data_IF_988385120385
#
_entry.id   IF_988385120385
#
_cell.length_a   1.000
_cell.length_b   1.000
_cell.length_c   1.000
_cell.angle_alpha   90.00
_cell.angle_beta   90.00
_cell.angle_gamma   90.00
#
_symmetry.space_group_name_H-M   'P 1'
#
loop_
_entity.id
_entity.type
_entity.pdbx_description
1 polymer ?
#
# COMPACT_ATOMS: atom_id res chain seq x y z
N UNK A 1 58.59 0.29 -56.29
CA UNK A 1 57.53 0.07 -56.31
C UNK A 1 56.42 0.69 -55.71
N UNK A 2 55.60 1.83 -56.48
CA UNK A 2 54.59 1.66 -56.52
C UNK A 2 53.59 1.71 -55.25
N UNK A 3 52.31 2.59 -54.81
CA UNK A 3 51.77 4.01 -55.61
C UNK A 3 50.70 4.31 -54.66
N UNK A 4 50.38 5.61 -54.94
CA UNK A 4 49.60 6.42 -53.38
C UNK A 4 47.60 5.65 -53.19
N UNK A 5 47.43 6.79 -52.78
CA UNK A 5 45.82 7.15 -52.81
C UNK A 5 44.72 6.11 -52.65
N UNK A 6 44.28 6.97 -51.53
CA UNK A 6 42.46 7.48 -51.55
C UNK A 6 42.43 9.01 -50.80
N UNK A 7 42.12 9.66 -50.37
CA UNK A 7 41.47 10.47 -49.80
C UNK A 7 39.85 10.26 -50.48
N UNK A 8 38.99 10.47 -49.83
CA UNK A 8 37.54 10.20 -49.87
C UNK A 8 36.85 11.67 -49.06
N UNK A 9 36.49 12.81 -49.97
CA UNK A 9 35.78 14.09 -49.45
C UNK A 9 34.38 13.34 -49.66
N UNK A 10 33.66 13.47 -48.20
CA UNK A 10 32.27 13.95 -48.43
C UNK A 10 31.95 14.92 -48.23
N UNK A 11 31.61 15.67 -48.78
CA UNK A 11 30.79 16.77 -49.23
C UNK A 11 29.03 17.02 -48.87
N UNK A 12 28.73 17.70 -47.63
CA UNK A 12 27.46 18.34 -48.05
C UNK A 12 26.20 17.15 -47.95
N UNK A 13 25.16 17.65 -47.08
CA UNK A 13 24.27 18.32 -47.00
C UNK A 13 23.79 18.60 -45.36
N UNK A 14 23.87 19.88 -45.03
CA UNK A 14 23.52 20.52 -43.91
C UNK A 14 21.59 20.80 -44.17
N UNK A 15 20.95 20.22 -44.08
CA UNK A 15 19.80 20.78 -43.91
C UNK A 15 19.53 22.07 -42.92
N UNK A 16 19.38 23.05 -43.45
CA UNK A 16 18.67 24.12 -41.98
C UNK A 16 17.25 23.73 -41.58
N UNK A 17 17.43 23.11 -40.94
CA UNK A 17 15.80 22.52 -39.83
C UNK A 17 16.16 24.09 -39.42
N UNK A 18 14.56 24.97 -39.98
CA UNK A 18 14.04 25.77 -39.40
C UNK A 18 14.05 25.86 -38.39
N UNK A 19 14.28 26.00 -36.77
CA UNK A 19 13.90 26.42 -35.73
C UNK A 19 12.67 27.51 -35.98
N UNK A 20 11.43 26.72 -35.83
CA UNK A 20 10.61 27.69 -35.57
C UNK A 20 10.49 27.87 -33.99
N UNK A 21 10.96 29.42 -34.12
CA UNK A 21 11.28 29.84 -32.42
C UNK A 21 10.01 30.50 -33.00
N UNK A 22 8.57 29.80 -32.35
CA UNK A 22 7.44 30.69 -32.21
C UNK A 22 7.99 31.60 -30.77
N UNK A 23 8.13 32.42 -30.58
CA UNK A 23 8.67 33.17 -29.24
C UNK A 23 6.95 33.08 -28.63
N UNK A 24 6.75 32.60 -28.09
CA UNK A 24 5.33 32.62 -27.15
C UNK A 24 6.42 33.05 -25.71
N UNK A 25 5.71 34.14 -25.31
CA UNK A 25 6.39 35.12 -24.34
C UNK A 25 5.51 33.95 -23.15
N UNK A 26 6.20 33.77 -22.14
CA UNK A 26 5.90 33.21 -20.95
C UNK A 26 4.42 33.93 -20.52
N UNK A 27 4.08 34.31 -21.15
CA UNK A 27 2.71 35.27 -20.44
C UNK A 27 1.30 34.53 -20.77
N UNK A 28 1.47 34.04 -21.53
CA UNK A 28 -0.15 32.63 -22.09
C UNK A 28 -0.05 31.95 -21.37
N UNK A 29 1.48 30.93 -20.90
CA UNK A 29 1.09 29.39 -20.69
C UNK A 29 0.72 29.15 -18.99
N UNK A 30 0.66 28.11 -19.05
CA UNK A 30 0.07 27.57 -17.14
C UNK A 30 1.27 26.18 -17.55
N UNK A 31 1.98 26.08 -15.87
CA UNK A 31 2.25 25.19 -15.73
C UNK A 31 1.99 23.42 -15.41
N UNK A 32 2.46 22.59 -15.96
CA UNK A 32 1.77 21.33 -15.37
C UNK A 32 2.56 20.22 -15.23
N UNK A 33 2.97 19.56 -13.94
CA UNK A 33 3.40 18.58 -13.78
C UNK A 33 2.63 17.27 -12.83
N UNK A 34 3.35 16.19 -13.54
CA UNK A 34 2.72 15.13 -13.41
C UNK A 34 3.55 14.75 -12.33
N UNK A 35 2.75 14.07 -10.50
CA UNK A 35 3.16 13.26 -9.79
C UNK A 35 3.02 12.19 -9.40
N UNK A 36 3.78 10.88 -9.74
CA UNK A 36 3.75 9.99 -9.13
C UNK A 36 3.93 9.40 -7.88
N UNK A 37 2.34 9.32 -7.17
CA UNK A 37 2.40 8.78 -5.84
C UNK A 37 1.52 7.52 -5.67
N UNK A 38 2.06 6.69 -6.53
CA UNK A 38 1.46 5.11 -7.07
C UNK A 38 3.17 3.91 -5.82
N UNK A 39 2.92 3.42 -5.74
CA UNK A 39 3.58 2.25 -4.89
C UNK A 39 4.00 1.54 -6.25
N UNK A 40 2.62 0.98 -7.33
CA UNK A 40 2.61 -0.44 -7.78
C UNK A 40 3.41 -0.03 -9.62
N UNK A 41 2.96 1.52 -9.80
CA UNK A 41 3.43 1.92 -11.00
C UNK A 41 5.29 2.59 -10.90
N UNK A 42 6.36 1.94 -11.53
CA UNK A 42 7.46 1.99 -10.97
C UNK A 42 7.60 3.31 -11.96
N UNK A 43 7.31 3.73 -13.48
CA UNK A 43 7.05 4.96 -13.81
C UNK A 43 5.83 5.05 -14.75
N UNK A 44 5.67 6.22 -14.80
CA UNK A 44 4.64 6.79 -15.41
C UNK A 44 4.66 7.56 -16.42
N UNK A 45 4.10 7.54 -17.86
CA UNK A 45 4.36 9.15 -18.77
C UNK A 45 2.88 9.82 -18.62
N UNK A 46 2.43 11.04 -19.03
CA UNK A 46 1.49 11.96 -18.92
C UNK A 46 1.72 11.93 -20.86
N UNK A 47 0.41 12.18 -21.05
CA UNK A 47 0.02 13.33 -22.86
C UNK A 47 -0.97 14.17 -21.89
N UNK A 48 -1.15 15.47 -23.07
CA UNK A 48 -2.25 15.86 -23.16
C UNK A 48 -2.59 15.96 -24.28
N UNK A 49 -4.17 15.69 -24.28
CA UNK A 49 -4.90 14.77 -25.28
C UNK A 49 -4.00 13.89 -26.13
N UNK A 50 -3.79 13.97 -26.86
CA UNK A 50 -3.23 12.93 -27.84
C UNK A 50 -1.82 12.94 -27.63
N UNK A 51 -1.21 14.49 -27.36
CA UNK A 51 0.41 14.69 -27.46
C UNK A 51 0.87 14.05 -26.22
N UNK A 52 2.62 13.95 -26.16
CA UNK A 52 3.14 13.58 -25.32
C UNK A 52 3.15 15.08 -24.26
N UNK A 53 3.58 14.73 -23.19
CA UNK A 53 3.74 15.77 -22.06
C UNK A 53 5.05 15.72 -21.31
N UNK A 54 4.94 14.61 -20.31
CA UNK A 54 6.14 13.98 -19.63
C UNK A 54 6.46 12.79 -19.61
N UNK A 55 7.32 12.11 -19.26
CA UNK A 55 8.00 11.05 -19.46
C UNK A 55 8.80 10.02 -18.21
N UNK A 56 8.65 8.88 -18.10
CA UNK A 56 9.48 8.48 -17.08
C UNK A 56 9.52 9.05 -15.65
N UNK A 57 8.11 9.13 -15.26
CA UNK A 57 8.61 9.59 -13.92
C UNK A 57 8.25 8.35 -12.92
N UNK A 58 8.99 8.30 -12.13
CA UNK A 58 9.29 7.44 -10.78
C UNK A 58 8.70 7.55 -9.95
N UNK A 59 8.15 6.27 -9.14
CA UNK A 59 7.43 6.09 -7.76
C UNK A 59 7.66 7.08 -6.91
N UNK A 60 7.09 8.17 -6.05
CA UNK A 60 7.17 8.45 -5.21
C UNK A 60 8.13 9.64 -5.48
N UNK A 61 8.23 10.16 -6.65
CA UNK A 61 8.37 11.94 -7.20
C UNK A 61 7.64 12.25 -8.33
N UNK A 62 8.44 13.87 -9.22
CA UNK A 62 7.57 14.37 -10.06
C UNK A 62 8.08 14.70 -11.05
N UNK A 63 7.59 15.08 -11.93
CA UNK A 63 8.63 15.93 -13.19
C UNK A 63 8.46 17.17 -12.87
N UNK A 64 9.56 17.93 -14.09
CA UNK A 64 9.74 19.09 -14.24
C UNK A 64 7.79 19.66 -14.62
N UNK A 65 8.24 20.61 -14.78
CA UNK A 65 6.65 21.91 -15.24
C UNK A 65 6.80 21.49 -16.79
N UNK A 66 5.91 21.05 -17.25
CA UNK A 66 5.32 21.29 -18.27
C UNK A 66 4.86 23.11 -18.81
N UNK A 67 5.04 23.29 -19.98
CA UNK A 67 4.03 24.66 -20.43
C UNK A 67 3.45 24.63 -21.27
N UNK A 68 2.07 25.10 -21.00
CA UNK A 68 1.14 24.31 -21.70
C UNK A 68 0.24 25.65 -22.31
N UNK A 69 -0.34 26.16 -23.25
CA UNK A 69 -0.95 27.64 -23.72
C UNK A 69 -2.21 27.26 -22.62
N UNK A 70 -2.83 27.78 -21.90
CA UNK A 70 -3.88 28.79 -22.10
C UNK A 70 -5.23 27.84 -22.49
N UNK A 71 -5.57 27.12 -22.25
CA UNK A 71 -7.27 26.00 -22.70
C UNK A 71 -7.41 25.04 -21.61
N UNK A 72 -8.36 24.30 -22.30
CA UNK A 72 -8.75 22.68 -21.49
C UNK A 72 -8.45 21.36 -22.49
N UNK A 73 -7.60 20.86 -21.98
CA UNK A 73 -7.10 19.76 -21.95
C UNK A 73 -8.05 17.99 -21.40
N UNK A 74 -7.03 17.16 -21.65
CA UNK A 74 -7.54 15.73 -21.54
C UNK A 74 -5.86 15.16 -20.86
N UNK A 75 -6.21 15.26 -19.46
CA UNK A 75 -4.53 14.67 -19.31
C UNK A 75 -4.86 12.99 -19.16
N UNK A 76 -3.68 12.46 -19.77
CA UNK A 76 -3.70 10.86 -19.70
C UNK A 76 -2.63 10.31 -19.30
N UNK A 77 -2.77 9.11 -18.53
CA UNK A 77 -1.84 8.86 -17.69
C UNK A 77 -1.36 7.42 -18.12
N UNK A 78 -0.10 6.66 -18.78
CA UNK A 78 -0.12 5.50 -18.65
C UNK A 78 1.33 5.12 -18.39
N UNK A 79 1.34 4.17 -17.81
CA UNK A 79 2.43 3.37 -17.16
C UNK A 79 3.22 3.11 -18.67
N UNK A 80 4.64 3.58 -18.11
CA UNK A 80 5.49 4.03 -19.25
C UNK A 80 6.02 3.06 -20.47
N UNK A 81 6.12 2.87 -21.39
CA UNK A 81 5.82 1.99 -22.72
C UNK A 81 4.71 1.10 -22.83
N UNK A 82 3.84 1.43 -22.00
CA UNK A 82 2.50 0.56 -22.15
C UNK A 82 2.01 0.78 -23.73
N UNK A 83 1.56 2.50 -23.80
CA UNK A 83 1.02 2.32 -24.86
C UNK A 83 -0.46 2.74 -24.45
N UNK A 84 -0.70 2.13 -23.53
CA UNK A 84 -1.99 2.10 -23.13
C UNK A 84 -2.53 3.08 -22.28
N UNK A 85 -3.70 4.20 -22.13
CA UNK A 85 -3.85 5.35 -21.14
C UNK A 85 -4.68 4.15 -19.92
N UNK A 86 -4.58 3.89 -19.04
CA UNK A 86 -4.43 3.76 -17.65
C UNK A 86 -5.68 4.62 -16.86
N UNK A 87 -5.27 6.26 -16.73
CA UNK A 87 -6.28 6.85 -16.09
C UNK A 87 -6.35 8.82 -17.21
N UNK A 88 -7.64 9.10 -17.00
CA UNK A 88 -7.70 10.51 -17.73
C UNK A 88 -8.32 11.35 -16.93
N UNK A 89 -7.96 12.55 -16.67
CA UNK A 89 -9.04 13.56 -16.19
C UNK A 89 -8.98 14.93 -17.04
N UNK A 90 -10.20 15.53 -17.26
CA UNK A 90 -9.85 17.24 -17.98
C UNK A 90 -9.69 17.87 -16.69
N UNK A 91 -8.82 18.75 -17.20
CA UNK A 91 -8.47 20.62 -16.51
C UNK A 91 -8.37 21.38 -17.38
N UNK A 92 -8.61 22.46 -16.81
CA UNK A 92 -8.24 23.90 -17.96
C UNK A 92 -6.99 24.54 -16.75
N UNK A 93 -5.93 24.93 -17.75
CA UNK A 93 -4.85 25.38 -17.43
C UNK A 93 -4.98 26.71 -17.91
N UNK A 94 -4.72 27.56 -16.95
CA UNK A 94 -4.85 29.04 -16.74
C UNK A 94 -3.03 29.76 -16.85
N UNK A 95 -3.18 30.68 -17.84
CA UNK A 95 -1.84 31.59 -17.87
C UNK A 95 -1.28 32.06 -16.49
N UNK A 96 0.26 31.99 -16.24
CA UNK A 96 0.76 32.00 -14.99
C UNK A 96 -0.05 31.00 -13.91
N UNK A 97 -0.68 30.08 -13.50
CA UNK A 97 -0.82 29.16 -12.70
C UNK A 97 -0.20 28.08 -12.98
N UNK A 98 -0.08 26.90 -12.24
CA UNK A 98 0.37 26.33 -11.64
C UNK A 98 -0.73 24.94 -11.09
N UNK A 99 0.02 23.34 -11.75
CA UNK A 99 -0.85 22.46 -11.46
C UNK A 99 0.08 21.49 -11.17
N UNK A 100 -0.53 20.30 -10.66
CA UNK A 100 -0.02 19.10 -10.47
C UNK A 100 -1.42 18.16 -10.45
N UNK A 101 -0.74 17.10 -11.96
CA UNK A 101 -1.07 15.29 -11.96
C UNK A 101 -0.62 14.91 -10.91
N UNK A 102 -1.62 14.62 -9.75
CA UNK A 102 -1.82 13.44 -8.94
C UNK A 102 -2.01 12.10 -9.09
N UNK A 103 -1.17 10.98 -9.97
CA UNK A 103 -1.43 9.68 -9.91
C UNK A 103 -1.37 8.84 -8.75
N UNK A 104 -2.16 8.31 -8.79
CA UNK A 104 -2.25 7.19 -7.29
C UNK A 104 -2.94 5.83 -7.71
N UNK A 105 -2.60 5.06 -6.81
CA UNK A 105 -3.36 3.84 -7.06
C UNK A 105 -4.50 3.36 -6.13
N UNK A 106 -5.84 3.05 -6.20
CA UNK A 106 -7.16 2.94 -5.58
C UNK A 106 -7.48 1.52 -6.45
N UNK A 107 -7.03 0.13 -5.35
CA UNK A 107 -6.85 -0.88 -5.73
C UNK A 107 -6.31 -1.59 -7.03
N UNK A 108 -6.73 -1.70 -7.57
CA UNK A 108 -5.82 -2.02 -9.27
C UNK A 108 -5.77 -1.23 -9.91
N UNK A 109 -6.60 -0.15 -9.90
CA UNK A 109 -6.91 0.95 -10.89
C UNK A 109 -5.85 1.85 -10.75
N UNK A 110 -5.00 2.77 -11.79
CA UNK A 110 -4.45 3.70 -11.52
C UNK A 110 -5.13 4.95 -11.74
N UNK A 111 -5.36 6.02 -10.65
CA UNK A 111 -6.22 7.51 -11.08
C UNK A 111 -5.40 8.45 -10.74
N UNK A 112 -6.45 9.51 -11.36
CA UNK A 112 -5.23 11.07 -11.58
C UNK A 112 -6.74 12.10 -10.75
N UNK A 113 -5.59 12.91 -10.15
CA UNK A 113 -6.43 13.98 -9.64
C UNK A 113 -5.70 15.56 -9.96
N UNK A 114 -6.68 16.61 -10.30
CA UNK A 114 -5.68 17.69 -11.29
C UNK A 114 -5.71 19.02 -9.90
N UNK A 115 -4.73 19.02 -9.52
CA UNK A 115 -4.54 20.02 -8.09
C UNK A 115 -4.31 21.37 -8.62
N UNK A 116 -4.17 22.45 -8.17
CA UNK A 116 -3.88 23.93 -7.90
C UNK A 116 -2.89 23.72 -7.22
N UNK A 117 -1.71 24.62 -7.44
CA UNK A 117 -0.56 25.13 -6.91
C UNK A 117 -0.26 26.61 -6.54
N UNK A 118 -1.20 27.52 -6.59
CA UNK A 118 -1.11 28.42 -6.55
C UNK A 118 -1.96 29.03 -5.15
N UNK A 119 -1.65 28.15 -4.18
CA UNK A 119 -2.08 28.84 -3.02
C UNK A 119 -1.05 29.92 -2.07
N UNK A 120 -1.41 31.23 -1.39
CA UNK A 120 -0.72 31.45 -1.30
C UNK A 120 0.34 31.44 -0.07
N UNK A 121 0.99 32.02 -0.10
CA UNK A 121 2.63 32.09 1.37
C UNK A 121 1.80 32.09 2.18
N UNK A 122 1.90 31.65 3.77
CA UNK A 122 1.71 31.69 4.94
C UNK A 122 2.41 32.99 5.60
N UNK A 123 2.44 33.47 6.35
CA UNK A 123 2.86 34.61 7.00
C UNK A 123 4.66 33.62 7.29
N UNK A 124 5.80 34.66 8.05
CA UNK A 124 6.65 34.36 8.02
C UNK A 124 6.70 33.39 9.76
N UNK A 125 7.69 32.53 10.12
CA UNK A 125 7.35 31.36 10.73
C UNK A 125 6.14 30.77 10.91
N UNK A 126 5.50 30.45 9.48
CA UNK A 126 4.41 29.77 9.45
C UNK A 126 4.58 28.46 8.24
N UNK A 127 3.58 27.48 7.98
CA UNK A 127 3.75 26.72 6.90
C UNK A 127 2.17 26.31 6.51
N UNK A 128 1.51 26.06 5.66
CA UNK A 128 0.27 25.25 5.14
C UNK A 128 0.51 24.45 5.05
N UNK A 129 -0.36 23.47 5.53
CA UNK A 129 -0.47 21.67 5.18
C UNK A 129 -1.96 20.89 4.90
N UNK A 130 -1.98 20.63 3.86
CA UNK A 130 -3.57 19.81 3.77
C UNK A 130 -3.22 18.16 3.83
N UNK A 131 -4.49 17.89 3.37
CA UNK A 131 -4.46 16.41 3.55
C UNK A 131 -5.12 15.63 2.51
N UNK A 132 -4.71 14.31 2.21
CA UNK A 132 -5.02 13.45 0.89
C UNK A 132 -5.37 12.30 1.72
N UNK A 133 -6.35 11.32 1.51
CA UNK A 133 -6.24 10.08 1.30
C UNK A 133 -6.78 9.89 -0.08
N UNK A 134 -5.63 8.71 -0.55
CA UNK A 134 -6.03 8.04 -1.71
C UNK A 134 -5.84 6.79 -1.59
N UNK A 135 -5.74 6.34 -0.39
CA UNK A 135 -5.58 4.46 -0.08
C UNK A 135 -7.01 4.58 0.47
N UNK A 136 -7.93 4.82 0.67
CA UNK A 136 -9.48 4.80 1.57
C UNK A 136 -10.08 3.07 1.08
N UNK A 137 -10.07 2.87 -0.25
CA UNK A 137 -10.24 1.67 -0.11
C UNK A 137 -9.54 0.27 0.56
N UNK A 138 -8.38 0.41 0.19
CA UNK A 138 -7.47 -0.19 1.10
C UNK A 138 -7.85 0.44 3.07
N UNK A 139 -6.87 1.37 2.95
CA UNK A 139 -7.02 1.99 4.43
C UNK A 139 -8.19 2.27 5.52
N UNK A 140 -9.26 2.69 4.46
CA UNK A 140 -10.50 3.18 5.37
C UNK A 140 -10.49 4.52 5.45
N UNK A 141 -11.59 4.94 6.24
CA UNK A 141 -11.18 6.55 6.51
C UNK A 141 -10.10 6.72 7.53
N UNK A 142 -9.40 7.67 7.44
CA UNK A 142 -8.51 8.44 8.23
C UNK A 142 -8.73 9.15 8.72
N UNK A 143 -8.17 9.25 10.53
CA UNK A 143 -7.91 10.68 10.73
C UNK A 143 -6.36 11.18 11.24
N UNK A 144 -5.81 12.38 11.22
CA UNK A 144 -4.50 13.42 11.03
C UNK A 144 -4.29 13.88 12.21
N UNK A 145 -3.62 13.55 12.88
CA UNK A 145 -3.01 14.04 13.94
C UNK A 145 -1.75 14.48 13.27
N UNK A 146 -1.40 16.11 13.79
CA UNK A 146 -0.14 16.92 13.89
C UNK A 146 0.08 17.50 15.29
N UNK A 147 1.58 17.05 15.51
CA UNK A 147 1.74 17.51 16.74
C UNK A 147 2.90 17.21 17.32
N UNK A 148 3.65 16.97 18.59
CA UNK A 148 5.04 16.63 18.74
C UNK A 148 4.77 15.22 19.57
N UNK A 149 3.82 14.57 19.97
CA UNK A 149 3.94 13.41 20.68
C UNK A 149 3.95 12.22 19.54
N UNK A 150 4.10 11.06 20.22
CA UNK A 150 4.70 9.35 19.78
C UNK A 150 2.88 8.90 19.46
N UNK A 151 2.73 8.73 18.62
CA UNK A 151 1.36 7.75 18.25
C UNK A 151 0.76 6.81 19.26
N UNK A 152 1.52 6.26 19.84
CA UNK A 152 1.14 5.75 20.66
C UNK A 152 0.16 6.82 22.60
N UNK A 153 1.11 7.24 22.31
CA UNK A 153 1.10 8.44 23.39
C UNK A 153 -0.38 9.43 23.40
N UNK A 154 -0.85 9.21 22.18
CA UNK A 154 -2.32 10.20 21.61
C UNK A 154 -3.17 9.84 22.90
N UNK A 155 -3.33 11.47 23.02
CA UNK A 155 -4.05 11.37 24.70
C UNK A 155 -5.60 11.14 23.95
N UNK A 156 -6.93 11.04 25.05
CA UNK A 156 -8.00 10.82 24.66
C UNK A 156 -8.46 13.06 24.15
N UNK A 157 -8.19 13.75 24.65
CA UNK A 157 -8.43 15.15 23.94
C UNK A 157 -7.16 14.83 22.77
N UNK A 158 -6.63 14.95 22.45
CA UNK A 158 -5.43 15.22 20.77
C UNK A 158 -7.27 15.44 20.11
N UNK A 159 -6.71 16.44 19.16
CA UNK A 159 -7.91 16.93 18.17
C UNK A 159 -6.95 16.77 16.63
N UNK A 160 -7.66 16.02 15.96
CA UNK A 160 -7.29 15.47 14.44
C UNK A 160 -6.88 17.22 13.82
N UNK A 161 -5.94 17.22 12.77
CA UNK A 161 -5.94 18.33 11.79
C UNK A 161 -6.76 18.05 10.58
N UNK A 162 -6.60 16.10 10.30
CA UNK A 162 -8.03 16.29 9.36
C UNK A 162 -8.88 15.12 10.35
N UNK A 163 -10.24 14.98 10.02
CA UNK A 163 -10.80 13.86 10.82
C UNK A 163 -11.77 13.28 9.54
N UNK A 164 -11.99 11.78 9.28
CA UNK A 164 -12.38 11.15 8.88
C UNK A 164 -12.61 11.28 7.32
N UNK A 165 -10.77 11.23 7.06
CA UNK A 165 -10.60 11.50 5.52
C UNK A 165 -10.58 10.43 5.02
N UNK A 166 -11.79 10.58 3.74
CA UNK A 166 -12.06 9.27 2.76
C UNK A 166 -12.33 9.75 1.32
N UNK A 167 -12.24 8.89 0.71
CA UNK A 167 -11.68 8.55 -1.05
C UNK A 167 -12.78 8.98 -2.20
N UNK A 168 -14.16 9.31 -1.14
CA UNK A 168 -15.37 8.65 -1.41
C UNK A 168 -16.00 8.83 -3.34
N UNK A 169 -15.05 10.00 -4.03
CA UNK A 169 -15.06 9.85 -5.44
C UNK A 169 -14.01 9.68 -6.23
N UNK A 170 -14.21 9.55 -7.87
CA UNK A 170 -13.25 9.46 -8.70
C UNK A 170 -12.15 10.48 -8.97
N UNK A 171 -12.42 11.46 -8.11
CA UNK A 171 -11.82 13.32 -8.22
C UNK A 171 -11.31 13.02 -6.60
N UNK A 172 -10.86 12.22 -5.38
CA UNK A 172 -9.88 12.43 -4.21
C UNK A 172 -9.81 13.85 -4.89
N UNK A 173 -10.29 14.95 -3.51
CA UNK A 173 -10.25 16.16 -3.38
C UNK A 173 -9.30 16.51 -1.93
N UNK A 174 -8.14 17.40 -1.66
CA UNK A 174 -7.53 17.03 -0.34
C UNK A 174 -8.49 18.13 0.45
N UNK A 175 -7.93 18.26 1.67
CA UNK A 175 -8.64 19.09 2.59
C UNK A 175 -8.30 20.70 2.08
N UNK A 176 -9.21 21.76 3.19
CA UNK A 176 -8.42 22.60 3.38
C UNK A 176 -7.22 23.09 3.45
N UNK A 177 -6.64 23.66 3.32
CA UNK A 177 -5.05 24.06 4.01
C UNK A 177 -5.27 24.39 5.76
N UNK A 178 -4.53 24.33 6.74
CA UNK A 178 -4.41 24.47 7.79
C UNK A 178 -3.17 24.75 8.19
N UNK A 179 -2.89 26.07 8.75
CA UNK A 179 -1.35 26.59 9.23
C UNK A 179 -1.41 26.43 10.09
N UNK A 180 0.06 25.98 10.45
CA UNK A 180 0.89 25.17 11.27
C UNK A 180 2.23 26.41 11.70
N UNK A 181 3.19 26.02 12.76
CA UNK A 181 4.44 26.88 12.67
C UNK A 181 5.13 26.10 11.73
N UNK A 182 6.53 26.80 11.22
CA UNK A 182 7.41 26.34 11.11
C UNK A 182 8.25 25.17 12.14
N UNK A 183 8.52 24.60 11.66
CA UNK A 183 9.24 23.52 12.72
C UNK A 183 8.76 21.83 12.57
N UNK A 184 9.23 20.76 13.34
CA UNK A 184 9.78 19.23 12.84
C UNK A 184 7.95 18.84 14.06
N UNK A 185 7.57 18.25 13.10
CA UNK A 185 5.88 17.69 13.84
C UNK A 185 5.98 15.88 13.98
N UNK A 186 5.49 15.89 14.75
CA UNK A 186 5.32 14.19 15.22
C UNK A 186 3.91 13.94 14.42
N UNK A 187 3.66 13.15 12.98
CA UNK A 187 2.34 12.82 12.13
C UNK A 187 2.02 11.36 12.71
N UNK A 188 0.84 11.40 13.34
CA UNK A 188 -0.05 10.13 13.34
C UNK A 188 -1.44 10.04 12.53
N UNK A 189 -1.23 9.23 11.32
CA UNK A 189 -2.29 8.85 10.91
C UNK A 189 -2.92 7.40 11.45
N UNK A 190 -3.90 7.35 12.27
CA UNK A 190 -5.15 6.68 12.28
C UNK A 190 -6.50 5.93 11.33
N UNK A 191 -7.04 5.31 11.75
CA UNK A 191 -8.36 4.66 11.28
C UNK A 191 -9.28 5.97 12.34
N UNK A 192 -10.32 6.06 11.00
CA UNK A 192 -11.10 7.19 11.91
C UNK A 192 -11.92 6.83 13.03
N UNK A 193 -11.80 7.21 13.87
CA UNK A 193 -12.46 7.53 15.28
C UNK A 193 -11.52 6.54 16.37
N UNK A 194 -10.71 5.96 15.97
CA UNK A 194 -9.66 4.90 16.13
C UNK A 194 -8.01 5.09 17.07
N UNK A 195 -7.49 5.98 17.36
CA UNK A 195 -6.66 6.46 18.21
C UNK A 195 -5.30 5.52 18.35
N UNK A 196 -6.31 4.76 18.61
CA UNK A 196 -4.79 2.96 19.12
C UNK A 196 -4.55 2.30 17.51
N UNK A 197 -5.00 2.67 16.76
CA UNK A 197 -5.50 1.73 15.39
C UNK A 197 -4.27 3.03 14.44
N UNK A 198 -2.85 3.03 14.89
CA UNK A 198 -1.82 3.61 13.79
C UNK A 198 -1.99 2.78 12.62
N UNK A 199 -2.18 3.61 11.50
CA UNK A 199 -2.05 3.61 10.12
C UNK A 199 -0.96 3.69 9.44
N UNK A 200 -0.24 5.21 10.49
CA UNK A 200 1.44 5.47 9.69
C UNK A 200 1.94 6.40 10.64
N UNK A 201 3.05 6.34 11.44
CA UNK A 201 3.86 6.96 12.16
C UNK A 201 4.93 7.79 11.39
N UNK A 202 5.19 8.96 11.34
CA UNK A 202 5.79 9.76 10.96
C UNK A 202 6.46 10.46 12.33
N UNK A 203 7.75 9.97 12.40
CA UNK A 203 8.27 11.05 13.59
C UNK A 203 8.91 12.50 13.82
N UNK A 204 9.57 12.33 12.74
CA UNK A 204 9.64 13.89 12.60
C UNK A 204 9.40 14.54 10.89
N UNK A 205 8.27 14.74 10.47
CA UNK A 205 7.82 15.72 9.55
C UNK A 205 8.39 16.95 9.69
N UNK A 206 9.14 17.57 8.75
CA UNK A 206 9.44 19.43 9.06
C UNK A 206 8.68 19.85 7.84
N UNK A 207 7.91 21.29 8.32
CA UNK A 207 7.60 22.06 7.48
C UNK A 207 8.33 23.46 7.82
N UNK A 208 8.72 23.92 6.38
CA UNK A 208 9.55 25.17 6.52
C UNK A 208 8.96 26.10 6.46
N UNK A 209 9.33 27.48 6.68
CA UNK A 209 9.36 28.74 6.54
C UNK A 209 8.41 28.78 5.45
N UNK A 210 7.36 29.26 5.61
CA UNK A 210 6.38 30.17 4.14
C UNK A 210 5.88 28.32 3.29
N UNK A 211 6.40 27.45 3.66
CA UNK A 211 5.89 26.14 2.99
C UNK A 211 4.31 25.67 2.79
N UNK A 212 3.97 25.73 1.41
CA UNK A 212 2.57 25.10 1.56
C UNK A 212 2.56 23.61 0.91
N UNK A 213 2.38 22.71 1.18
CA UNK A 213 2.27 21.08 1.37
C UNK A 213 0.79 20.25 1.34
N UNK A 214 1.18 19.83 0.53
CA UNK A 214 -0.31 18.71 0.91
C UNK A 214 0.70 16.96 0.81
N UNK A 215 0.12 16.32 1.98
CA UNK A 215 0.19 15.66 3.23
C UNK A 215 -0.52 14.05 2.08
N UNK A 216 -0.10 13.54 0.47
CA UNK A 216 -1.00 12.91 0.09
C UNK A 216 -0.52 11.29 1.06
N UNK A 217 -1.54 10.54 1.22
CA UNK A 217 -1.65 9.48 2.29
C UNK A 217 -1.78 8.15 0.82
N UNK A 218 -1.26 7.33 1.25
CA UNK A 218 -1.14 6.46 -0.20
C UNK A 218 -0.51 5.23 0.33
N UNK A 219 -1.96 4.14 -0.08
CA UNK A 219 -1.61 2.88 -0.06
C UNK A 219 -0.29 2.02 0.15
N UNK A 220 -0.09 1.22 1.35
CA UNK A 220 0.99 -0.03 1.43
C UNK A 220 0.77 -1.19 0.63
N UNK A 221 1.95 -2.05 0.74
CA UNK A 221 1.34 -3.57 0.22
C UNK A 221 0.89 -4.49 1.50
N UNK A 222 0.67 -4.36 2.47
CA UNK A 222 -0.44 -4.92 3.54
C UNK A 222 -1.94 -4.86 3.09
N UNK A 223 -2.21 -3.15 2.36
CA UNK A 223 -3.58 -3.17 2.34
C UNK A 223 -4.60 -2.55 4.03
N UNK A 224 -3.61 -2.61 4.30
CA UNK A 224 -4.20 -1.73 5.23
C UNK A 224 -3.21 -0.43 6.37
N UNK A 225 -2.23 -0.43 5.96
CA UNK A 225 -1.32 0.73 6.57
C UNK A 225 -1.37 1.67 5.38
N UNK A 226 -0.87 2.90 5.57
CA UNK A 226 -0.85 3.64 4.61
C UNK A 226 0.98 4.72 4.47
N UNK A 227 0.84 4.89 3.67
CA UNK A 227 2.75 5.52 3.21
C UNK A 227 1.99 7.30 3.40
N UNK A 228 3.37 8.08 3.88
CA UNK A 228 2.96 9.80 3.03
C UNK A 228 3.96 9.98 2.11
N UNK A 229 3.44 10.65 1.00
CA UNK A 229 4.21 11.66 0.47
C UNK A 229 3.92 13.46 0.44
N UNK A 230 4.96 13.93 0.97
CA UNK A 230 4.63 15.71 0.83
C UNK A 230 4.97 15.91 0.01
N UNK A 231 3.87 16.74 -0.68
CA UNK A 231 3.79 17.17 -2.00
C UNK A 231 4.10 18.81 -1.40
N UNK A 232 5.24 19.35 -1.88
CA UNK A 232 5.58 20.60 -1.75
C UNK A 232 5.13 21.74 -2.89
N UNK A 233 4.36 22.47 -2.50
CA UNK A 233 4.19 23.65 -4.16
C UNK A 233 4.99 23.95 -4.71
N UNK A 234 4.88 23.72 -5.77
CA UNK A 234 6.18 24.27 -6.74
C UNK A 234 7.37 23.42 -6.57
N UNK A 235 7.48 22.70 -6.22
CA UNK A 235 8.90 22.24 -5.06
C UNK A 235 9.08 20.95 -5.21
N UNK A 236 9.60 20.48 -4.22
CA UNK A 236 10.30 18.85 -3.84
C UNK A 236 8.75 18.12 -3.68
N UNK A 237 8.72 16.87 -3.96
CA UNK A 237 7.84 15.61 -3.71
C UNK A 237 8.62 14.61 -2.56
N UNK A 238 8.71 14.41 -1.33
CA UNK A 238 9.41 13.59 -0.57
C UNK A 238 8.88 12.73 0.25
N UNK A 239 9.01 11.57 -0.38
CA UNK A 239 8.08 10.00 0.56
C UNK A 239 8.38 10.34 1.92
N UNK A 240 7.66 10.08 2.88
CA UNK A 240 7.55 9.55 4.31
C UNK A 240 6.96 8.17 4.61
N UNK A 241 7.99 7.18 4.09
CA UNK A 241 7.49 5.97 3.75
C UNK A 241 7.15 5.24 5.62
N UNK A 242 6.21 4.20 5.74
CA UNK A 242 5.94 3.67 6.61
C UNK A 242 7.09 2.52 7.20
N UNK A 243 7.25 3.33 8.23
CA UNK A 243 8.37 2.09 9.24
C UNK A 243 8.00 1.18 10.18
N UNK A 244 6.19 0.93 9.92
CA UNK A 244 6.43 -0.39 10.43
C UNK A 244 5.52 -1.72 9.83
N UNK A 245 5.56 -2.64 10.16
CA UNK A 245 4.71 -3.50 9.84
C UNK A 245 3.43 -4.22 10.66
N UNK A 246 2.50 -4.72 10.04
CA UNK A 246 1.95 -5.29 11.06
C UNK A 246 1.81 -7.07 11.00
N UNK A 247 2.28 -7.23 12.38
CA UNK A 247 2.27 -8.93 12.65
C UNK A 247 1.64 -9.37 13.45
N UNK A 248 0.75 -10.76 12.83
CA UNK A 248 0.20 -11.54 13.88
C UNK A 248 0.71 -13.13 14.21
N UNK A 249 0.03 -13.44 15.38
CA UNK A 249 0.77 -14.38 15.75
C UNK A 249 -0.39 -15.54 15.93
N UNK A 250 0.04 -17.02 14.78
CA UNK A 250 -0.90 -18.39 14.83
C UNK A 250 -0.17 -19.05 15.55
N UNK A 251 -0.78 -19.90 16.86
CA UNK A 251 -0.27 -20.30 17.54
C UNK A 251 -0.79 -21.70 17.42
N UNK A 252 0.58 -22.60 16.94
CA UNK A 252 -0.47 -24.08 16.63
C UNK A 252 0.83 -25.07 17.11
N UNK A 253 1.22 -25.25 18.15
CA UNK A 253 2.10 -26.23 18.88
C UNK A 253 1.34 -27.58 18.80
N UNK A 254 2.16 -28.62 18.95
CA UNK A 254 1.60 -30.03 19.33
C UNK A 254 0.66 -30.27 20.62
N UNK A 255 0.98 -30.10 21.58
CA UNK A 255 0.44 -30.33 22.62
C UNK A 255 -0.43 -28.98 23.30
N UNK A 256 -1.79 -29.24 23.52
CA UNK A 256 -3.58 -28.52 23.58
C UNK A 256 -2.83 -27.45 24.70
N UNK A 257 -2.03 -27.91 25.34
CA UNK A 257 -2.13 -26.85 26.77
C UNK A 257 -0.39 -26.04 26.30
N UNK A 258 0.22 -26.15 25.56
CA UNK A 258 1.95 -25.17 25.64
C UNK A 258 1.08 -24.10 25.12
N UNK A 259 1.37 -23.18 25.88
CA UNK A 259 0.97 -21.40 25.62
C UNK A 259 2.63 -21.05 25.05
N UNK A 260 2.16 -20.08 24.12
CA UNK A 260 3.50 -19.51 23.40
C UNK A 260 3.47 -18.21 23.70
N UNK A 261 4.54 -17.45 24.30
CA UNK A 261 4.60 -15.65 23.82
C UNK A 261 5.40 -15.67 22.75
N UNK A 262 5.14 -14.12 22.23
CA UNK A 262 6.06 -14.14 20.84
C UNK A 262 6.51 -12.55 21.00
N UNK A 263 7.73 -12.71 20.66
CA UNK A 263 7.89 -11.07 20.47
C UNK A 263 8.94 -11.02 19.50
N UNK A 264 8.07 -9.88 18.57
CA UNK A 264 9.06 -9.63 16.88
C UNK A 264 9.64 -8.34 17.16
N UNK A 265 11.19 -8.43 16.35
CA UNK A 265 11.77 -6.92 16.93
C UNK A 265 11.39 -6.31 18.46
N UNK A 266 11.69 -6.78 19.53
CA UNK A 266 11.63 -6.22 20.79
C UNK A 266 10.04 -6.02 21.04
N UNK A 267 8.94 -6.02 20.17
CA UNK A 267 7.28 -5.79 20.52
C UNK A 267 6.75 -7.18 20.98
N UNK A 268 6.24 -7.52 21.75
CA UNK A 268 4.93 -8.54 22.08
C UNK A 268 4.07 -8.27 21.24
N UNK A 269 4.19 -9.35 20.49
CA UNK A 269 2.81 -9.48 19.81
C UNK A 269 1.84 -10.65 20.03
N UNK A 270 2.23 -11.52 21.10
CA UNK A 270 1.25 -12.64 21.14
C UNK A 270 1.67 -13.15 22.74
N UNK A 271 0.82 -12.89 23.68
CA UNK A 271 0.93 -13.59 25.30
C UNK A 271 0.14 -14.42 25.68
N UNK A 272 0.64 -15.45 26.33
CA UNK A 272 -0.02 -16.54 26.47
C UNK A 272 -0.77 -17.11 25.46
N UNK A 273 -0.74 -17.50 24.25
CA UNK A 273 -1.51 -17.73 23.14
C UNK A 273 -1.26 -19.10 22.93
N UNK A 274 -2.59 -19.71 23.37
CA UNK A 274 -3.41 -21.03 23.48
C UNK A 274 -3.07 -21.72 21.99
N UNK A 275 -2.56 -22.80 21.78
CA UNK A 275 -2.98 -23.89 20.45
C UNK A 275 -3.82 -23.46 19.85
N UNK A 276 -4.06 -23.46 18.42
CA UNK A 276 -5.05 -23.09 17.50
C UNK A 276 -5.49 -21.49 17.68
N UNK A 277 -4.77 -20.82 18.45
CA UNK A 277 -5.38 -19.61 18.50
C UNK A 277 -4.98 -18.63 17.37
N UNK A 278 -5.70 -18.20 16.46
CA UNK A 278 -5.55 -16.50 15.18
C UNK A 278 -5.21 -15.44 15.99
N UNK A 279 -4.36 -14.85 16.39
CA UNK A 279 -4.15 -13.82 17.14
C UNK A 279 -4.10 -12.32 16.13
N UNK A 280 -4.31 -11.56 16.83
CA UNK A 280 -4.62 -9.67 16.12
C UNK A 280 -3.79 -9.14 15.66
N UNK A 281 -3.83 -8.24 14.55
CA UNK A 281 -2.22 -7.91 14.11
C UNK A 281 -1.77 -6.45 15.25
N UNK A 282 -0.35 -6.59 15.59
CA UNK A 282 0.12 -5.91 16.15
C UNK A 282 1.35 -5.19 15.33
N UNK A 283 1.70 -3.85 15.72
CA UNK A 283 2.80 -2.97 14.66
C UNK A 283 3.76 -3.54 15.77
N UNK A 284 4.79 -3.61 14.51
CA UNK A 284 6.08 -4.04 14.57
C UNK A 284 6.99 -2.84 13.61
N UNK A 285 8.26 -2.70 14.36
CA UNK A 285 9.89 -2.18 13.40
C UNK A 285 9.77 -2.59 12.51
N UNK A 286 9.59 -2.07 10.73
CA UNK A 286 9.65 -2.61 10.07
C UNK A 286 11.63 -3.29 9.77
N UNK A 287 12.17 -3.96 8.78
CA UNK A 287 13.49 -4.46 8.60
C UNK A 287 13.60 -5.80 9.06
N UNK A 288 15.14 -6.65 9.49
CA UNK A 288 15.01 -7.60 9.93
C UNK A 288 14.53 -8.26 10.65
N UNK A 289 13.80 -9.65 10.50
CA UNK A 289 12.96 -10.48 11.54
C UNK A 289 13.78 -10.90 13.01
N UNK A 290 13.81 -10.13 14.26
CA UNK A 290 14.39 -11.06 15.32
C UNK A 290 13.07 -11.80 15.90
N UNK A 291 13.05 -13.13 15.77
CA UNK A 291 11.61 -13.67 16.92
C UNK A 291 12.29 -14.46 17.61
N UNK A 292 11.45 -13.86 18.96
CA UNK A 292 11.87 -15.07 20.41
C UNK A 292 10.01 -15.61 20.18
N UNK A 293 10.14 -16.85 20.81
CA UNK A 293 9.15 -17.68 21.27
C UNK A 293 9.31 -18.43 22.58
N UNK A 294 8.72 -17.62 23.64
CA UNK A 294 8.91 -18.16 25.14
C UNK A 294 10.60 -17.50 25.46
N UNK A 295 10.85 -16.28 24.67
CA UNK A 295 12.07 -15.89 25.51
C UNK A 295 13.18 -16.84 24.91
N UNK A 296 13.40 -17.86 23.96
CA UNK A 296 14.54 -18.14 23.06
C UNK A 296 14.11 -17.73 21.34
N UNK A 297 15.36 -17.31 21.24
CA UNK A 297 15.85 -16.83 19.64
C UNK A 297 14.78 -18.40 18.85
N UNK A 298 14.36 -17.58 17.91
CA UNK A 298 14.14 -18.93 16.60
C UNK A 298 14.46 -18.45 15.63
N UNK A 299 15.10 -19.34 14.55
CA UNK A 299 15.67 -18.97 13.45
C UNK A 299 14.41 -18.61 11.90
N UNK A 300 14.46 -17.35 11.39
CA UNK A 300 13.43 -17.01 10.52
C UNK A 300 14.16 -17.48 9.53
N UNK A 301 15.15 -17.23 9.09
CA UNK A 301 16.36 -16.91 7.77
C UNK A 301 16.37 -15.59 7.57
N UNK A 302 16.61 -15.24 6.54
CA UNK A 302 16.08 -14.10 6.28
C UNK A 302 15.10 -13.15 5.46
N UNK A 303 14.12 -13.72 6.49
CA UNK A 303 12.89 -13.10 6.48
C UNK A 303 12.89 -11.55 6.84
N UNK A 304 11.91 -10.68 6.60
CA UNK A 304 11.95 -9.43 6.59
C UNK A 304 10.65 -8.90 7.04
N UNK A 305 10.66 -8.17 7.86
CA UNK A 305 9.04 -6.96 8.37
C UNK A 305 9.23 -6.12 6.74
N UNK A 306 8.14 -6.38 6.05
CA UNK A 306 8.01 -5.05 5.10
C UNK A 306 7.78 -3.60 5.29
N UNK A 307 7.93 -2.84 5.26
CA UNK A 307 7.75 -1.85 5.24
C UNK A 307 6.12 -1.76 4.74
N UNK A 308 5.06 -1.17 5.24
CA UNK A 308 4.03 -0.97 5.33
C UNK A 308 2.90 -2.30 4.97
N UNK A 309 3.81 -3.79 4.96
CA UNK A 309 3.19 -4.98 4.92
C UNK A 309 2.25 -5.24 6.17
N UNK A 310 2.18 -6.96 5.97
CA UNK A 310 1.53 -7.64 7.25
C UNK A 310 1.83 -8.65 6.78
N UNK A 311 1.97 -9.66 8.15
CA UNK A 311 2.96 -10.84 8.43
C UNK A 311 2.00 -11.80 9.69
N UNK A 312 2.28 -13.12 8.96
CA UNK A 312 1.17 -13.99 9.45
C UNK A 312 2.95 -14.93 10.21
N UNK A 313 3.13 -14.76 11.31
CA UNK A 313 3.38 -15.93 11.98
C UNK A 313 3.01 -17.18 12.89
N UNK A 314 3.58 -18.30 11.82
CA UNK A 314 2.86 -19.69 12.54
C UNK A 314 3.50 -20.17 12.80
N UNK A 315 3.59 -20.60 14.33
CA UNK A 315 4.07 -21.23 15.42
C UNK A 315 3.95 -22.38 15.29
N UNK A 316 4.48 -23.41 14.94
CA UNK A 316 4.46 -24.93 14.93
C UNK A 316 5.14 -25.95 15.49
N UNK A 317 5.30 -27.22 15.96
CA UNK A 317 5.99 -27.68 16.42
C UNK A 317 5.95 -27.59 17.56
N UNK A 318 7.25 -28.16 18.43
CA UNK A 318 6.97 -28.58 20.21
C UNK A 318 7.89 -27.39 21.39
N UNK A 319 7.05 -27.09 22.09
CA UNK A 319 7.41 -25.96 22.93
C UNK A 319 8.75 -25.56 22.77
N UNK A 320 9.60 -26.63 23.24
CA UNK A 320 10.90 -26.63 23.70
C UNK A 320 12.10 -26.39 22.18
N UNK A 321 11.12 -26.95 20.96
CA UNK A 321 11.93 -26.39 20.20
C UNK A 321 11.24 -26.22 18.97
N UNK A 322 10.56 -24.48 18.91
CA UNK A 322 9.17 -24.13 18.03
C UNK A 322 9.87 -24.02 16.80
N UNK A 323 9.38 -24.07 15.60
CA UNK A 323 9.58 -23.97 14.52
C UNK A 323 8.35 -22.37 14.26
N UNK A 324 8.94 -21.69 13.20
CA UNK A 324 8.29 -20.39 12.55
C UNK A 324 8.34 -20.40 11.76
N UNK A 325 7.12 -20.31 10.46
CA UNK A 325 7.32 -20.16 9.35
C UNK A 325 6.28 -18.46 9.18
N UNK A 326 7.04 -17.64 8.44
CA UNK A 326 6.56 -16.45 7.71
C UNK A 326 5.96 -16.33 6.40
N UNK A 327 4.44 -15.90 7.04
CA UNK A 327 3.89 -15.89 5.68
C UNK A 327 3.66 -14.87 5.48
N UNK A 328 3.83 -13.97 4.14
CA UNK A 328 3.53 -12.39 3.96
C UNK A 328 1.73 -12.66 3.70
N UNK A 329 1.11 -11.45 3.91
CA UNK A 329 -0.14 -11.44 3.90
C UNK A 329 -0.53 -10.47 2.68
N UNK A 330 -1.14 -10.96 2.17
CA UNK A 330 -2.02 -10.08 1.11
C UNK A 330 -3.55 -9.48 2.00
N UNK A 331 -3.96 -8.37 2.32
CA UNK A 331 -4.77 -8.18 3.13
C UNK A 331 -5.56 -6.85 2.53
N UNK A 332 -5.21 -6.49 1.27
CA UNK A 332 -5.63 -5.75 -0.11
C UNK A 332 -6.98 -6.18 -0.38
N UNK A 333 -8.14 -5.42 -0.68
CA UNK A 333 -9.33 -6.09 -1.41
C UNK A 333 -9.23 -6.17 -2.18
N UNK A 334 -10.51 -7.61 -2.29
CA UNK A 334 -10.48 -7.41 -4.26
C UNK A 334 -11.30 -6.23 -4.40
N UNK A 335 -10.83 -5.51 -5.64
CA UNK A 335 -11.12 -4.94 -7.23
C UNK A 335 -12.28 -5.12 -8.03
N UNK A 336 -12.36 -6.34 -8.00
CA UNK A 336 -13.67 -7.13 -8.93
C UNK A 336 -15.19 -7.16 -8.44
N UNK A 337 -15.79 -6.06 -9.44
CA UNK A 337 -17.01 -5.95 -9.12
C UNK A 337 -18.02 -6.99 -8.93
N UNK A 338 -17.79 -8.33 -9.56
CA UNK A 338 -17.85 -9.57 -9.90
C UNK A 338 -17.61 -10.61 -8.58
N UNK A 339 -16.47 -10.62 -8.25
CA UNK A 339 -15.47 -10.88 -7.45
C UNK A 339 -14.70 -10.76 -6.59
N UNK A 340 -15.42 -9.64 -4.89
CA UNK A 340 -15.18 -8.38 -4.28
C UNK A 340 -14.84 -9.56 -3.17
N UNK A 341 -14.44 -10.50 -2.78
CA UNK A 341 -13.96 -11.80 -1.55
C UNK A 341 -12.66 -12.10 -2.15
N UNK A 342 -11.83 -12.14 -0.80
CA UNK A 342 -10.54 -12.38 -1.43
C UNK A 342 -10.15 -14.06 0.00
N UNK A 343 -10.07 -14.70 -0.75
CA UNK A 343 -9.84 -16.08 0.37
C UNK A 343 -8.48 -17.42 -0.16
N UNK A 344 -7.85 -17.45 0.92
CA UNK A 344 -6.92 -17.99 0.91
C UNK A 344 -6.46 -19.21 2.10
N UNK A 345 -6.22 -20.55 1.54
CA UNK A 345 -5.49 -21.34 2.51
C UNK A 345 -4.36 -21.22 3.32
N UNK A 346 -3.97 -21.66 4.57
CA UNK A 346 -3.19 -21.92 5.65
C UNK A 346 -2.69 -22.58 5.80
N UNK A 347 -1.69 -23.41 5.48
CA UNK A 347 -1.59 -25.20 6.33
C UNK A 347 -0.72 -24.98 7.39
N UNK A 348 -1.33 -24.89 8.64
CA UNK A 348 -0.32 -25.60 9.57
C UNK A 348 -0.38 -26.75 10.47
N UNK A 349 -1.12 -27.96 9.45
CA UNK A 349 -1.40 -28.96 9.88
C UNK A 349 0.13 -29.92 10.54
N UNK A 350 0.20 -29.91 11.95
CA UNK A 350 1.46 -30.61 12.27
C UNK A 350 0.95 -32.05 12.14
N UNK A 351 2.53 -32.79 11.57
CA UNK A 351 2.70 -34.22 11.06
C UNK A 351 1.49 -34.53 9.95
N UNK A 352 1.38 -33.92 8.89
CA UNK A 352 0.37 -34.18 7.68
C UNK A 352 1.52 -34.54 6.40
N UNK A 353 1.70 -35.17 5.98
CA UNK A 353 2.26 -35.75 4.91
C UNK A 353 1.79 -35.24 3.36
N UNK A 354 2.37 -34.91 2.83
CA UNK A 354 2.08 -33.94 1.61
C UNK A 354 1.39 -32.63 1.75
N UNK A 355 0.46 -32.02 1.05
CA UNK A 355 -0.15 -30.90 1.00
C UNK A 355 -1.55 -30.67 1.04
N UNK A 356 -2.17 -29.38 1.22
CA UNK A 356 -3.94 -29.05 1.93
C UNK A 356 -4.32 -28.73 0.39
N UNK A 357 -5.05 -29.06 -0.23
CA UNK A 357 -6.53 -28.00 -0.83
C UNK A 357 -7.32 -27.36 -0.15
N UNK A 358 -8.06 -26.57 -0.73
CA UNK A 358 -9.45 -25.86 -0.30
C UNK A 358 -10.10 -25.50 -1.47
N UNK A 359 -11.48 -25.98 -1.04
CA UNK A 359 -12.44 -25.04 -2.06
C UNK A 359 -13.52 -24.52 -1.62
N UNK A 360 -14.36 -23.73 -2.41
CA UNK A 360 -15.64 -23.04 -2.55
C UNK A 360 -16.42 -23.61 -2.97
N UNK A 361 -17.62 -24.17 -2.87
CA UNK A 361 -18.64 -24.82 -3.63
C UNK A 361 -18.27 -25.82 -4.27
N UNK A 362 -16.91 -26.41 -3.88
CA UNK A 362 -16.26 -27.41 -4.88
C UNK A 362 -15.21 -27.14 -6.30
N UNK A 363 -15.16 -25.80 -6.19
CA UNK A 363 -14.26 -24.84 -6.82
C UNK A 363 -13.00 -24.51 -5.95
N UNK A 364 -11.90 -25.08 -6.93
CA UNK A 364 -10.64 -24.83 -6.01
C UNK A 364 -10.44 -23.44 -5.80
N UNK A 365 -9.95 -23.06 -4.56
CA UNK A 365 -9.58 -21.59 -4.08
C UNK A 365 -8.22 -21.84 -3.57
N UNK A 366 -7.66 -22.88 -3.24
CA UNK A 366 -6.37 -22.89 -3.04
C UNK A 366 -5.64 -24.60 -3.39
N UNK A 367 -4.55 -24.90 -4.10
CA UNK A 367 -3.94 -26.28 -5.03
C UNK A 367 -2.40 -26.23 -3.73
N UNK A 368 -2.09 -27.75 -3.47
CA UNK A 368 -0.77 -28.06 -3.38
C UNK A 368 -0.27 -27.18 -1.97
N UNK A 369 -1.21 -27.05 -1.26
CA UNK A 369 -0.55 -25.69 -0.03
C UNK A 369 0.07 -27.03 1.06
N UNK A 370 1.72 -26.74 0.68
CA UNK A 370 2.89 -27.17 2.07
C UNK A 370 2.15 -26.97 3.26
N UNK A 371 3.34 -27.96 4.06
CA UNK A 371 3.14 -27.08 6.24
C UNK A 371 3.87 -26.15 5.88
N UNK A 372 3.70 -25.30 6.59
CA UNK A 372 4.08 -23.88 6.91
C UNK A 372 4.13 -22.93 5.95
N UNK A 373 3.01 -23.01 4.82
CA UNK A 373 2.71 -22.25 3.55
C UNK A 373 1.10 -21.88 3.69
N UNK A 374 0.94 -20.56 2.54
CA UNK A 374 -0.19 -20.63 2.26
C UNK A 374 -0.37 -20.36 0.71
N UNK A 375 -2.05 -20.61 0.14
CA UNK A 375 -1.96 -20.61 -1.02
C UNK A 375 -1.87 -19.02 -1.75
N UNK A 376 -2.30 -18.83 -3.27
CA UNK A 376 -2.19 -17.46 -3.31
C UNK A 376 -3.96 -17.06 -2.79
N UNK A 377 -4.12 -15.89 -2.85
CA UNK A 377 -5.31 -15.51 -2.69
C UNK A 377 -6.31 -16.06 -4.21
N UNK A 378 -7.45 -16.58 -3.87
CA UNK A 378 -8.35 -16.49 -4.95
C UNK A 378 -9.53 -15.55 -4.58
N UNK A 379 -10.17 -14.88 -6.00
CA UNK A 379 -10.59 -13.47 -6.12
C UNK A 379 -12.07 -14.80 -6.08
N UNK A 380 -13.39 -14.54 -5.56
CA UNK A 380 -14.72 -14.89 -5.55
C UNK A 380 -15.96 -13.77 -5.01
N UNK A 381 -16.98 -14.33 -5.95
CA UNK A 381 -17.83 -13.53 -5.78
C UNK A 381 -18.52 -13.71 -3.96
N UNK A 382 -19.36 -12.40 -3.66
CA UNK A 382 -19.56 -12.44 -2.22
C UNK A 382 -21.22 -13.49 -1.97
N UNK A 383 -21.14 -13.90 -0.87
CA UNK A 383 -22.33 -15.15 -0.44
C UNK A 383 -23.02 -14.51 0.69
N UNK A 384 -24.34 -14.61 1.01
CA UNK A 384 -25.60 -14.44 1.90
C UNK A 384 -25.54 -15.84 2.37
N UNK A 385 -24.65 -16.83 3.30
CA UNK A 385 -24.88 -17.64 3.81
C UNK A 385 -24.89 -19.11 2.61
N UNK A 386 -24.56 -18.89 1.89
CA UNK A 386 -24.63 -20.11 1.04
C UNK A 386 -23.17 -20.75 0.64
N UNK A 387 -22.39 -20.01 1.20
CA UNK A 387 -20.73 -20.60 0.94
C UNK A 387 -20.24 -21.87 1.82
N UNK A 388 -20.12 -23.03 0.88
CA UNK A 388 -19.54 -24.03 1.41
C UNK A 388 -17.79 -24.05 1.21
N UNK A 389 -17.42 -24.00 2.37
CA UNK A 389 -15.83 -24.49 2.23
C UNK A 389 -15.24 -25.74 2.70
N UNK A 390 -14.45 -26.02 2.03
CA UNK A 390 -13.67 -27.50 2.88
C UNK A 390 -12.11 -27.19 2.29
N UNK A 391 -11.82 -28.13 2.68
CA UNK A 391 -10.22 -28.07 2.76
C UNK A 391 -9.99 -30.12 3.00
N UNK A 392 -8.58 -30.48 2.32
CA UNK A 392 -8.36 -31.83 2.45
C UNK A 392 -7.49 -32.06 1.77
N UNK A 393 -6.96 -33.31 2.21
CA UNK A 393 -5.36 -33.54 1.64
C UNK A 393 -6.00 -34.97 1.18
N UNK A 394 -5.95 -34.99 -0.48
CA UNK A 394 -6.12 -35.93 -1.23
C UNK A 394 -7.66 -36.01 -1.38
N UNK A 395 -8.01 -37.33 -1.22
CA UNK A 395 -10.00 -37.51 -0.58
C UNK A 395 -9.88 -37.47 0.41
N UNK A 396 -9.13 -37.20 1.59
CA UNK A 396 -9.56 -37.07 2.88
C UNK A 396 -10.09 -35.51 3.45
N UNK A 397 -11.12 -35.30 3.81
CA UNK A 397 -11.44 -34.10 4.72
C UNK A 397 -11.08 -33.91 5.72
N UNK A 398 -10.18 -32.79 5.97
CA UNK A 398 -9.56 -32.13 7.13
C UNK A 398 -10.61 -31.21 7.66
N UNK A 399 -11.02 -30.57 7.21
CA UNK A 399 -12.34 -29.67 7.73
C UNK A 399 -13.19 -29.01 6.86
N UNK A 400 -14.18 -28.67 7.40
CA UNK A 400 -15.73 -28.42 6.87
C UNK A 400 -16.47 -26.89 7.15
N UNK A 401 -16.94 -25.95 6.71
CA UNK A 401 -17.85 -24.93 7.06
C UNK A 401 -19.00 -24.71 6.03
N UNK A 402 -20.13 -24.54 6.20
CA UNK A 402 -21.41 -24.82 5.33
C UNK A 402 -21.63 -23.61 5.78
N UNK A 403 -22.76 -22.67 4.91
CA UNK A 403 -23.52 -21.68 4.82
C UNK A 403 -22.93 -20.18 5.57
N UNK A 404 -21.60 -20.18 4.90
CA UNK A 404 -20.92 -18.76 4.97
C UNK A 404 -21.11 -17.87 4.59
N UNK A 405 -21.41 -16.74 5.12
CA UNK A 405 -21.60 -15.78 4.62
C UNK A 405 -20.34 -14.93 3.99
N UNK A 406 -19.79 -14.33 2.53
CA UNK A 406 -18.73 -13.88 2.11
C UNK A 406 -19.26 -12.33 2.00
N UNK A 407 -18.65 -11.74 2.75
CA UNK A 407 -18.67 -10.07 2.49
C UNK A 407 -17.99 -9.54 1.92
N UNK A 408 -18.60 -8.53 0.88
CA UNK A 408 -17.85 -7.81 -0.33
C UNK A 408 -16.60 -7.09 0.27
N UNK A 409 -15.50 -6.74 -0.12
CA UNK A 409 -14.54 -6.56 0.42
C UNK A 409 -13.58 -6.76 1.39
N UNK A 410 -13.65 -7.82 1.55
CA UNK A 410 -13.20 -9.07 3.05
C UNK A 410 -12.64 -9.94 2.22
N UNK A 411 -11.13 -9.96 2.90
CA UNK A 411 -10.21 -10.73 2.98
C UNK A 411 -10.61 -11.92 4.30
N UNK A 412 -10.41 -13.26 3.50
CA UNK A 412 -10.44 -14.16 4.24
C UNK A 412 -8.96 -15.41 4.21
N UNK A 413 -8.66 -15.84 5.25
CA UNK A 413 -7.95 -17.12 5.03
C UNK A 413 -8.54 -18.45 6.48
N UNK A 414 -8.94 -19.36 5.24
CA UNK A 414 -8.78 -20.83 5.86
C UNK A 414 -7.68 -21.02 6.70
N UNK A 415 -7.68 -21.15 7.91
CA UNK A 415 -6.53 -21.73 9.08
C UNK A 415 -6.34 -23.11 9.24
N UNK A 416 -5.78 -23.60 8.98
CA UNK A 416 -5.75 -25.75 9.40
C UNK A 416 -5.21 -25.40 10.55
N UNK A 417 -5.19 -25.86 11.44
CA UNK A 417 -4.49 -26.13 12.81
C UNK A 417 -4.15 -27.24 13.19
N UNK A 418 -3.90 -27.34 14.05
CA UNK A 418 -3.41 -28.83 15.13
C UNK A 418 -2.73 -29.49 14.49
N UNK A 419 -3.05 -31.17 14.39
CA UNK A 419 -2.27 -31.99 14.09
C UNK A 419 -3.64 -33.34 12.97
N UNK A 420 -2.92 -34.14 12.50
CA UNK A 420 -3.51 -34.89 11.79
C UNK A 420 -4.86 -35.74 12.43
N UNK A 421 -5.62 -35.76 13.59
CA UNK A 421 -5.98 -35.92 14.64
C UNK A 421 -7.56 -35.02 14.88
N UNK A 422 -6.83 -33.58 15.30
CA UNK A 422 -7.43 -32.50 15.76
C UNK A 422 -7.38 -31.31 14.62
N UNK A 423 -7.07 -31.45 13.39
CA UNK A 423 -7.62 -30.51 12.25
C UNK A 423 -8.62 -30.07 12.43
N UNK A 424 -9.53 -30.68 11.96
CA UNK A 424 -11.25 -30.57 12.29
C UNK A 424 -11.65 -29.77 12.95
N UNK A 425 -11.52 -29.33 14.44
CA UNK A 425 -11.72 -28.76 15.89
C UNK A 425 -10.78 -27.47 16.12
N UNK A 426 -9.86 -27.72 15.43
CA UNK A 426 -8.33 -26.44 15.55
C UNK A 426 -8.52 -25.01 14.91
N UNK A 427 -8.69 -25.74 13.31
CA UNK A 427 -9.12 -24.77 12.10
C UNK A 427 -10.32 -23.93 12.38
N UNK A 428 -10.07 -23.25 11.89
CA UNK A 428 -10.86 -21.75 11.56
C UNK A 428 -10.91 -21.03 10.35
N UNK A 429 -12.00 -20.18 9.98
CA UNK A 429 -12.18 -19.31 9.19
C UNK A 429 -12.21 -17.99 9.46
N UNK A 430 -10.80 -17.21 9.22
CA UNK A 430 -10.35 -16.11 10.08
C UNK A 430 -10.74 -15.34 9.19
N UNK A 431 -12.04 -13.75 9.20
CA UNK A 431 -12.03 -12.69 8.31
C UNK A 431 -10.74 -11.73 9.04
N UNK A 432 -9.79 -11.23 7.54
CA UNK A 432 -8.88 -10.49 8.22
C UNK A 432 -8.71 -9.45 8.09
N UNK A 433 -9.92 -8.52 7.25
CA UNK A 433 -10.20 -7.42 6.94
C UNK A 433 -11.69 -7.47 7.67
#
# INVERSE_FOLDING_TARGET
MKSPTRALLIAALVLPLLHACGGNSDEDEGSVRLINATTDFALLDASRDDDGMVYGVAAGTSSGYAHLDKDSYTFKIAQSGSGTVAASIGGSVSAGSHYALLAYASGASLQVSYLTEDEGEPNSGQAKLRFMNTAGLEAGNLDVYVGHVACNALGATAIAAASGLSTSTSATAPTGYTAFGAGSYHVCVTAAGGKNDVRLDIPALTLGDKQVATLVLTRSSGGMLVNGLVVSQQGAVTPSANLSTRVRVVANTLVSTDMVNVAVNGTTVASNSSPGTVGGYRLVTAGALAVTVNGAAVNVGAATAPSGGDLTLLVTGDVSAPQVSVITDDNTPSTSASEPVKLRLVNGVNGLTGSANATLDSEVIGDDVAFGAASLPATVAASAGLADLAASNGASLLWQLKDQTLTTGKVYSIFLLGNTTTVGTASTLRADR
#
